data_IF_188012411408
#
_entry.id   IF_188012411408
#
_cell.length_a   1.000
_cell.length_b   1.000
_cell.length_c   1.000
_cell.angle_alpha   90.00
_cell.angle_beta   90.00
_cell.angle_gamma   90.00
#
_symmetry.space_group_name_H-M   'P 1'
#
loop_
_entity.id
_entity.type
_entity.pdbx_description
1 polymer ?
#
# COMPACT_ATOMS: atom_id res chain seq x y z
N UNK A 1 -10.93 -23.46 56.52
CA UNK A 1 -9.87 -24.61 57.04
C UNK A 1 -8.10 -24.95 56.25
N UNK A 2 -7.74 -24.05 57.07
CA UNK A 2 -6.26 -24.41 57.32
C UNK A 2 -5.51 -24.01 56.70
N UNK A 3 -4.45 -23.15 57.00
CA UNK A 3 -3.05 -22.87 57.57
C UNK A 3 -2.20 -23.24 57.19
N UNK A 4 -0.79 -22.24 56.88
CA UNK A 4 0.16 -22.40 57.46
C UNK A 4 1.02 -22.68 57.26
N UNK A 5 2.54 -22.29 56.80
CA UNK A 5 3.32 -21.32 57.75
C UNK A 5 4.90 -21.29 56.70
N UNK A 6 5.25 -20.35 56.77
CA UNK A 6 6.21 -19.93 57.05
C UNK A 6 7.47 -20.65 57.26
N UNK A 7 8.92 -19.85 56.92
CA UNK A 7 9.43 -19.26 57.55
C UNK A 7 10.90 -19.12 56.82
N UNK A 8 11.47 -17.90 56.29
CA UNK A 8 12.98 -17.59 57.20
C UNK A 8 14.18 -18.29 57.12
N UNK A 9 15.11 -18.07 56.57
CA UNK A 9 16.05 -17.21 57.52
C UNK A 9 17.12 -16.68 56.62
N UNK A 10 17.54 -16.38 57.05
CA UNK A 10 19.13 -14.99 56.52
C UNK A 10 20.32 -15.95 56.42
N UNK A 11 21.12 -15.55 55.94
CA UNK A 11 22.52 -15.13 56.01
C UNK A 11 23.57 -14.00 55.38
N UNK A 12 23.60 -13.08 56.03
CA UNK A 12 24.68 -12.34 56.03
C UNK A 12 26.25 -12.72 56.23
N UNK A 13 26.69 -12.55 55.12
CA UNK A 13 28.52 -12.75 55.31
C UNK A 13 28.93 -11.72 54.86
N UNK A 14 29.46 -10.38 55.71
CA UNK A 14 30.47 -9.54 55.20
C UNK A 14 32.12 -9.88 55.08
N UNK A 15 32.37 -9.50 53.84
CA UNK A 15 34.22 -9.44 53.75
C UNK A 15 34.28 -8.22 53.33
N UNK A 16 35.02 -7.40 53.60
CA UNK A 16 35.65 -6.35 53.20
C UNK A 16 37.28 -6.14 52.72
N UNK A 17 37.50 -4.92 51.93
CA UNK A 17 38.22 -4.96 50.80
C UNK A 17 39.92 -5.05 51.42
N UNK A 18 40.61 -5.26 50.55
CA UNK A 18 42.14 -4.75 50.22
C UNK A 18 42.58 -3.85 49.27
N UNK A 19 43.42 -2.68 49.84
CA UNK A 19 44.23 -1.92 49.30
C UNK A 19 44.73 -1.69 47.89
N UNK A 20 44.67 -0.50 47.59
CA UNK A 20 45.46 0.02 46.74
C UNK A 20 46.73 -0.47 46.33
N UNK A 21 47.52 -0.32 45.31
CA UNK A 21 49.24 0.11 44.39
C UNK A 21 48.53 0.78 43.31
N UNK A 22 49.40 2.11 43.42
CA UNK A 22 49.81 2.80 42.66
C UNK A 22 50.47 2.11 41.64
N UNK A 23 50.34 2.85 39.97
CA UNK A 23 51.32 3.04 39.22
C UNK A 23 50.62 3.64 37.91
N UNK A 24 50.78 4.64 37.12
CA UNK A 24 50.95 5.37 35.77
C UNK A 24 50.53 4.51 34.55
N UNK A 25 50.31 5.48 33.54
CA UNK A 25 50.17 6.55 33.24
C UNK A 25 49.29 6.47 31.74
N UNK A 26 49.42 8.14 31.44
CA UNK A 26 49.43 8.76 30.51
C UNK A 26 49.30 8.17 29.09
N UNK A 27 47.39 7.72 28.78
CA UNK A 27 47.50 7.12 27.49
C UNK A 27 46.22 8.82 27.03
N UNK A 28 46.65 9.92 26.62
CA UNK A 28 45.68 10.36 26.11
C UNK A 28 44.85 10.35 25.22
N UNK A 29 43.75 9.69 25.13
CA UNK A 29 43.52 9.03 23.88
C UNK A 29 42.77 10.21 23.39
N UNK A 30 42.96 10.58 22.63
CA UNK A 30 42.40 11.75 21.27
C UNK A 30 40.92 11.82 20.96
N UNK A 31 39.82 12.39 21.28
CA UNK A 31 38.59 12.20 21.05
C UNK A 31 38.70 11.75 19.65
N UNK A 32 37.88 10.47 18.76
CA UNK A 32 37.85 10.65 17.86
C UNK A 32 36.99 11.95 17.42
N UNK A 33 37.17 12.80 16.64
CA UNK A 33 36.08 13.80 15.84
C UNK A 33 35.17 11.93 14.92
N UNK A 34 34.38 11.96 15.29
CA UNK A 34 33.03 11.25 14.67
C UNK A 34 32.71 12.93 13.98
N UNK A 35 32.97 12.70 12.64
CA UNK A 35 32.16 13.45 11.44
C UNK A 35 30.99 13.14 11.45
N UNK A 36 30.26 14.19 12.42
CA UNK A 36 28.76 14.14 11.82
C UNK A 36 28.61 14.69 10.76
N UNK A 37 28.33 13.23 9.54
CA UNK A 37 27.58 13.51 8.19
C UNK A 37 26.37 14.40 8.33
N UNK A 38 26.22 15.57 8.53
CA UNK A 38 25.35 15.82 8.13
C UNK A 38 23.66 15.27 7.01
N UNK A 39 23.16 14.40 7.32
CA UNK A 39 22.52 13.83 6.57
C UNK A 39 21.80 14.91 6.05
N UNK A 40 21.62 15.88 5.21
CA UNK A 40 20.69 16.41 4.15
C UNK A 40 19.32 15.56 4.86
N UNK A 41 18.91 16.35 5.49
CA UNK A 41 17.51 15.84 5.56
C UNK A 41 16.63 16.24 4.12
N UNK A 42 16.51 15.42 3.89
CA UNK A 42 15.18 14.99 2.40
C UNK A 42 13.95 16.19 2.71
N UNK A 43 13.67 17.03 1.52
CA UNK A 43 12.68 17.80 2.57
C UNK A 43 11.38 16.47 2.28
N UNK A 44 10.58 17.01 3.35
CA UNK A 44 9.50 16.08 3.34
C UNK A 44 8.32 16.93 2.43
N UNK A 45 7.75 15.57 1.88
CA UNK A 45 6.75 15.96 0.52
C UNK A 45 5.87 16.60 1.26
N UNK A 46 4.98 17.46 0.39
CA UNK A 46 3.98 18.07 0.78
C UNK A 46 3.06 17.20 0.41
N UNK A 47 2.54 16.60 1.60
CA UNK A 47 1.41 16.10 1.67
C UNK A 47 -0.17 15.97 1.06
N UNK A 48 -0.37 17.07 0.60
CA UNK A 48 -1.57 17.95 -0.02
C UNK A 48 -1.53 18.16 -1.32
N UNK A 49 -0.20 17.80 -1.81
CA UNK A 49 0.54 17.79 -3.44
C UNK A 49 -0.82 17.07 -4.56
N UNK A 50 -0.79 17.70 -5.34
CA UNK A 50 -2.03 16.31 -6.31
C UNK A 50 -1.61 15.41 -6.73
N UNK A 51 -0.29 15.12 -7.03
CA UNK A 51 0.47 14.66 -7.72
C UNK A 51 0.83 13.43 -7.39
N UNK A 52 0.66 13.66 -5.89
CA UNK A 52 0.32 11.92 -4.88
C UNK A 52 -1.10 11.35 -4.83
N UNK A 53 -1.97 11.96 -5.38
CA UNK A 53 -3.34 11.05 -5.29
C UNK A 53 -3.43 10.96 -6.46
N UNK A 54 -4.03 9.50 -6.48
CA UNK A 54 -4.56 8.40 -7.88
C UNK A 54 -5.72 8.69 -7.55
N UNK A 55 -6.98 9.12 -8.87
CA UNK A 55 -8.13 9.00 -8.88
C UNK A 55 -8.73 7.69 -7.99
N UNK A 56 -9.69 7.45 -7.64
CA UNK A 56 -10.48 6.37 -7.08
C UNK A 56 -11.12 5.53 -8.22
N UNK A 57 -11.60 6.17 -8.49
CA UNK A 57 -12.95 5.43 -9.87
C UNK A 57 -11.25 4.93 -10.99
N UNK A 58 -10.55 5.71 -11.24
CA UNK A 58 -9.33 5.15 -12.32
C UNK A 58 -8.77 4.32 -11.56
N UNK A 59 -8.42 4.18 -10.04
CA UNK A 59 -7.75 3.37 -9.48
C UNK A 59 -8.46 1.97 -9.64
N UNK A 60 -9.72 2.01 -9.19
CA UNK A 60 -10.56 0.57 -9.50
C UNK A 60 -10.78 0.12 -10.92
N UNK A 61 -10.44 0.72 -12.06
CA UNK A 61 -10.47 0.42 -13.35
C UNK A 61 -8.99 -0.23 -13.47
N UNK A 62 -8.13 0.22 -12.79
CA UNK A 62 -6.55 0.08 -12.78
C UNK A 62 -6.57 -1.74 -12.24
N UNK A 63 -7.30 -1.90 -11.30
CA UNK A 63 -7.54 -3.26 -10.45
C UNK A 63 -8.18 -4.05 -11.13
N UNK A 64 -9.57 -3.49 -11.87
CA UNK A 64 -9.76 -4.51 -13.23
C UNK A 64 -9.47 -5.14 -13.93
N UNK A 65 -8.35 -4.44 -14.47
CA UNK A 65 -7.54 -4.89 -15.45
C UNK A 65 -6.57 -6.06 -15.17
N UNK A 66 -5.52 -6.34 -13.47
CA UNK A 66 -5.06 -6.73 -13.17
C UNK A 66 -6.46 -8.23 -12.78
N UNK A 67 -7.70 -8.29 -12.75
CA UNK A 67 -8.77 -9.62 -13.12
C UNK A 67 -8.69 -10.34 -14.53
N UNK A 68 -8.77 -9.31 -15.07
CA UNK A 68 -8.44 -9.46 -16.68
C UNK A 68 -6.98 -10.47 -16.99
N UNK A 69 -6.07 -9.70 -16.76
CA UNK A 69 -5.05 -10.71 -16.64
C UNK A 69 -4.44 -11.71 -15.69
N UNK A 70 -5.67 -12.50 -15.23
CA UNK A 70 -5.66 -13.63 -14.38
C UNK A 70 -6.17 -14.25 -15.55
N UNK A 71 -6.88 -14.61 -16.80
CA UNK A 71 -7.06 -14.65 -17.99
C UNK A 71 -6.30 -15.32 -18.96
N UNK A 72 -5.26 -14.59 -18.58
CA UNK A 72 -3.64 -14.89 -19.47
C UNK A 72 -2.95 -15.63 -19.23
N UNK A 73 -2.93 -16.11 -17.56
CA UNK A 73 -2.42 -16.63 -16.69
C UNK A 73 -2.24 -18.37 -17.11
N UNK A 74 -1.56 -19.33 -17.87
CA UNK A 74 -1.93 -20.68 -18.07
C UNK A 74 -1.31 -21.56 -16.91
N UNK A 75 -0.78 -21.57 -16.06
CA UNK A 75 -0.88 -21.90 -14.83
C UNK A 75 -2.71 -22.14 -14.32
N UNK A 76 -3.34 -21.60 -14.26
CA UNK A 76 -4.67 -21.67 -14.34
C UNK A 76 -5.39 -22.98 -15.35
N UNK A 77 -6.18 -23.72 -15.18
CA UNK A 77 -6.95 -24.01 -16.15
C UNK A 77 -8.37 -23.61 -16.89
N UNK A 78 -8.24 -24.00 -18.18
CA UNK A 78 -9.15 -23.18 -19.42
C UNK A 78 -10.35 -22.25 -18.66
N UNK A 79 -10.95 -23.03 -18.22
CA UNK A 79 -12.32 -22.53 -17.28
C UNK A 79 -12.15 -21.58 -16.64
N UNK A 80 -10.86 -22.05 -15.56
CA UNK A 80 -10.94 -20.75 -14.46
C UNK A 80 -10.13 -19.57 -15.34
N UNK A 81 -9.83 -19.41 -16.14
CA UNK A 81 -9.22 -18.19 -16.80
C UNK A 81 -10.56 -17.90 -17.62
N UNK A 82 -11.51 -18.43 -17.71
CA UNK A 82 -12.82 -18.08 -18.24
C UNK A 82 -13.40 -16.94 -17.29
N UNK A 83 -13.32 -17.78 -16.06
CA UNK A 83 -14.49 -17.12 -15.36
C UNK A 83 -13.72 -15.91 -14.54
N UNK A 84 -11.85 -15.62 -15.06
CA UNK A 84 -11.64 -14.42 -14.32
C UNK A 84 -12.02 -13.08 -15.45
N UNK A 85 -12.57 -13.48 -16.90
CA UNK A 85 -12.92 -13.07 -17.77
C UNK A 85 -14.09 -12.62 -17.27
N UNK A 86 -15.37 -13.36 -17.11
CA UNK A 86 -16.41 -13.01 -16.49
C UNK A 86 -16.43 -12.16 -15.41
N UNK A 87 -15.64 -12.28 -14.39
CA UNK A 87 -15.45 -11.49 -13.10
C UNK A 87 -14.87 -10.09 -13.48
N UNK A 88 -13.83 -10.22 -14.29
CA UNK A 88 -13.99 -8.50 -15.23
C UNK A 88 -15.14 -7.82 -15.67
N UNK A 89 -15.61 -8.55 -16.58
CA UNK A 89 -17.09 -8.02 -17.18
C UNK A 89 -18.31 -7.45 -16.14
N UNK A 90 -18.15 -8.32 -15.24
CA UNK A 90 -19.65 -8.11 -14.21
C UNK A 90 -18.96 -7.11 -12.99
N UNK A 91 -17.36 -6.79 -12.81
CA UNK A 91 -17.18 -5.63 -11.99
C UNK A 91 -16.90 -4.41 -12.81
N UNK A 92 -16.84 -4.31 -14.53
CA UNK A 92 -16.88 -3.33 -15.08
C UNK A 92 -18.30 -2.84 -15.23
N UNK A 93 -19.41 -4.01 -15.35
CA UNK A 93 -21.33 -3.44 -14.86
C UNK A 93 -21.49 -2.78 -13.79
N UNK A 94 -21.18 -2.99 -12.45
CA UNK A 94 -21.19 -3.05 -11.37
C UNK A 94 -20.84 -1.28 -11.48
N UNK A 95 -19.17 -0.91 -11.18
CA UNK A 95 -18.91 -0.33 -11.70
C UNK A 95 -19.59 0.98 -12.67
N UNK A 96 -19.60 0.74 -13.79
CA UNK A 96 -20.90 1.86 -14.69
C UNK A 96 -21.93 2.29 -13.89
N UNK A 97 -22.92 1.00 -13.29
CA UNK A 97 -24.11 1.59 -12.60
C UNK A 97 -24.00 2.23 -11.03
N UNK A 98 -23.38 2.46 -10.55
CA UNK A 98 -22.91 2.67 -9.05
C UNK A 98 -22.07 3.70 -9.45
N UNK A 99 -20.66 3.67 -9.60
CA UNK A 99 -19.86 4.73 -9.80
C UNK A 99 -20.16 5.81 -10.63
N UNK A 100 -19.88 5.43 -11.92
CA UNK A 100 -20.23 6.26 -13.18
C UNK A 100 -21.56 7.02 -13.25
N UNK A 101 -22.60 6.24 -12.79
CA UNK A 101 -23.71 6.98 -12.56
C UNK A 101 -23.37 8.03 -11.75
N UNK A 102 -22.96 7.78 -10.92
CA UNK A 102 -22.76 8.50 -9.39
C UNK A 102 -21.83 9.77 -9.56
N UNK A 103 -20.98 9.69 -10.59
CA UNK A 103 -20.06 10.68 -11.12
C UNK A 103 -20.84 11.63 -12.24
N UNK A 104 -21.81 10.82 -13.18
CA UNK A 104 -22.77 11.91 -13.46
C UNK A 104 -23.58 12.58 -13.30
N UNK A 105 -24.28 11.81 -12.29
CA UNK A 105 -24.99 12.92 -10.66
C UNK A 105 -24.47 14.35 -10.61
N UNK A 106 -23.23 13.85 -9.96
CA UNK A 106 -22.11 15.12 -9.30
C UNK A 106 -22.11 16.49 -10.96
N UNK A 107 -21.89 15.88 -11.90
CA UNK A 107 -21.73 16.57 -12.75
C UNK A 107 -22.97 17.18 -13.01
N UNK A 108 -23.91 16.74 -13.40
CA UNK A 108 -25.98 17.28 -13.21
C UNK A 108 -25.96 18.31 -12.26
N UNK A 109 -25.68 17.84 -10.93
CA UNK A 109 -26.08 19.00 -10.24
C UNK A 109 -24.84 20.12 -9.83
N UNK A 110 -24.20 20.18 -10.98
CA UNK A 110 -23.03 21.20 -10.81
C UNK A 110 -22.23 21.45 -9.18
N UNK A 111 -22.29 19.56 -8.56
CA UNK A 111 -21.60 19.75 -7.77
C UNK A 111 -20.16 19.62 -7.92
N UNK A 112 -19.39 20.41 -8.54
CA UNK A 112 -18.40 20.52 -8.78
C UNK A 112 -16.91 20.49 -7.93
N UNK A 113 -16.89 19.04 -7.15
CA UNK A 113 -15.95 18.98 -5.90
C UNK A 113 -14.53 18.52 -7.12
N UNK A 114 -13.57 19.39 -7.07
CA UNK A 114 -12.17 19.11 -7.17
C UNK A 114 -11.71 17.54 -6.24
N UNK A 115 -11.11 16.28 -6.91
CA UNK A 115 -10.78 15.68 -6.11
C UNK A 115 -9.29 16.07 -5.35
N UNK A 116 -8.47 15.61 -4.50
CA UNK A 116 -7.61 15.72 -3.76
C UNK A 116 -6.28 15.57 -5.15
N UNK A 117 -6.66 14.56 -6.19
CA UNK A 117 -6.02 14.48 -7.33
C UNK A 117 -6.00 16.04 -8.20
N UNK A 118 -6.61 16.64 -8.21
CA UNK A 118 -7.16 18.08 -8.81
C UNK A 118 -7.55 17.64 -9.90
N UNK A 119 -8.56 16.27 -10.14
CA UNK A 119 -9.25 16.34 -11.39
C UNK A 119 -10.60 17.28 -11.01
N UNK A 120 -10.95 17.40 -11.93
CA UNK A 120 -12.65 17.65 -11.92
C UNK A 120 -13.45 16.37 -12.88
N UNK A 121 -14.51 16.85 -12.37
CA UNK A 121 -15.55 14.90 -12.87
C UNK A 121 -15.71 14.86 -13.78
N UNK A 122 -15.74 15.76 -15.24
CA UNK A 122 -15.62 15.63 -16.35
C UNK A 122 -14.52 15.07 -17.16
N UNK A 123 -13.18 15.47 -16.35
CA UNK A 123 -12.17 15.18 -16.95
C UNK A 123 -11.62 13.66 -16.65
N UNK A 124 -12.56 13.46 -15.05
CA UNK A 124 -12.72 11.97 -14.67
C UNK A 124 -13.54 11.20 -15.51
N UNK A 125 -14.45 11.43 -16.01
CA UNK A 125 -15.28 10.78 -16.72
C UNK A 125 -14.81 10.37 -18.33
N UNK A 126 -14.32 11.44 -19.09
CA UNK A 126 -13.54 11.08 -20.46
C UNK A 126 -12.60 9.83 -20.27
N UNK A 127 -11.67 10.20 -18.90
CA UNK A 127 -10.59 9.27 -19.16
C UNK A 127 -10.91 7.58 -18.29
N UNK A 128 -12.65 7.79 -18.22
CA UNK A 128 -13.24 6.72 -17.71
C UNK A 128 -13.43 6.00 -18.93
N UNK A 129 -14.15 6.61 -19.69
CA UNK A 129 -14.26 6.31 -21.07
C UNK A 129 -13.63 5.86 -21.50
N UNK A 130 -12.37 6.69 -22.43
CA UNK A 130 -11.04 6.07 -22.97
C UNK A 130 -10.39 4.61 -22.54
N UNK A 131 -10.39 4.56 -21.27
CA UNK A 131 -9.35 3.37 -20.30
C UNK A 131 -10.81 2.31 -20.71
N UNK A 132 -12.14 2.27 -20.15
CA UNK A 132 -13.12 1.21 -20.23
C UNK A 132 -12.96 0.93 -21.61
N UNK A 133 -12.92 1.55 -22.53
CA UNK A 133 -12.77 0.96 -24.21
C UNK A 133 -11.65 0.22 -24.72
N UNK A 134 -10.53 0.84 -24.44
CA UNK A 134 -9.00 0.10 -24.04
C UNK A 134 -9.58 -1.67 -23.58
N UNK A 135 -9.81 -1.16 -21.99
CA UNK A 135 -9.85 -2.75 -21.37
C UNK A 135 -11.18 -3.44 -21.84
N UNK A 136 -12.06 -2.98 -22.16
CA UNK A 136 -13.37 -4.16 -23.19
C UNK A 136 -12.51 -4.76 -24.65
N UNK A 137 -12.02 -3.67 -25.38
CA UNK A 137 -11.34 -3.76 -26.54
C UNK A 137 -10.17 -5.49 -26.30
N UNK A 138 -9.56 -5.03 -25.10
CA UNK A 138 -8.63 -5.94 -24.52
C UNK A 138 -9.33 -7.63 -24.15
N UNK A 139 -10.55 -7.31 -23.43
CA UNK A 139 -11.32 -8.44 -23.20
C UNK A 139 -11.58 -9.21 -24.44
N UNK A 140 -12.16 -8.68 -25.42
CA UNK A 140 -12.64 -9.32 -26.40
C UNK A 140 -11.43 -9.87 -27.37
N UNK A 141 -10.42 -9.45 -27.57
CA UNK A 141 -9.12 -9.52 -27.78
C UNK A 141 -8.67 -11.24 -27.57
N UNK A 142 -8.94 -11.28 -25.79
CA UNK A 142 -8.84 -12.60 -24.91
C UNK A 142 -9.34 -13.50 -25.10
N UNK A 143 -10.76 -13.16 -25.40
CA UNK A 143 -11.78 -14.23 -25.35
C UNK A 143 -11.47 -14.82 -26.87
N UNK A 144 -11.56 -14.26 -27.79
CA UNK A 144 -11.90 -14.35 -29.33
C UNK A 144 -10.46 -15.47 -29.65
N UNK A 145 -9.46 -14.63 -29.33
CA UNK A 145 -7.60 -15.27 -30.03
C UNK A 145 -7.15 -16.23 -28.97
N UNK A 146 -7.41 -16.04 -27.98
CA UNK A 146 -6.61 -16.90 -27.17
C UNK A 146 -7.41 -17.98 -26.33
N UNK A 147 -8.98 -17.67 -25.42
CA UNK A 147 -9.61 -18.58 -25.01
C UNK A 147 -10.31 -19.52 -25.88
N UNK A 148 -10.92 -18.69 -26.75
CA UNK A 148 -11.73 -19.90 -27.60
C UNK A 148 -11.39 -20.62 -28.37
N UNK A 149 -10.41 -20.75 -28.67
CA UNK A 149 -9.52 -21.81 -29.98
C UNK A 149 -9.08 -22.83 -28.70
N UNK A 150 -8.97 -22.46 -27.78
CA UNK A 150 -8.22 -23.92 -26.80
C UNK A 150 -9.26 -24.87 -26.50
#
# INVERSE_FOLDING_TARGET
MSELNSTRDTSKDDIAPPAETSARSDLVTRPAQLSEKVVEATPVPDLNAPELYIHRELSQLQFNIRVLEQALDESYPLLERLKFLLIFSSNLDEFFEIRVAGLKKQITFAREQTGPDGLQPQQVLSKISETAHYQVSRQYSILNDILLPQ
#
